data_IF_293350885290
#
_entry.id   IF_293350885290
#
_cell.length_a   1.000
_cell.length_b   1.000
_cell.length_c   1.000
_cell.angle_alpha   90.00
_cell.angle_beta   90.00
_cell.angle_gamma   90.00
#
_symmetry.space_group_name_H-M   'P 1'
#
loop_
_entity.id
_entity.type
_entity.pdbx_description
1 polymer ?
#
# COMPACT_ATOMS: atom_id res chain seq x y z
N UNK A 1 11.17 -12.21 -79.57
CA UNK A 1 10.06 -11.35 -78.80
C UNK A 1 10.15 -12.12 -77.91
N UNK A 2 10.93 -11.49 -76.61
CA UNK A 2 10.38 -12.26 -75.48
C UNK A 2 11.42 -11.99 -74.05
N UNK A 3 11.24 -10.79 -73.54
CA UNK A 3 11.62 -10.03 -72.54
C UNK A 3 10.28 -8.85 -72.15
N UNK A 4 9.64 -10.07 -70.96
CA UNK A 4 9.11 -8.95 -69.96
C UNK A 4 8.35 -9.97 -68.95
N UNK A 5 8.61 -10.56 -68.13
CA UNK A 5 8.13 -11.57 -67.14
C UNK A 5 8.81 -11.62 -65.90
N UNK A 6 9.84 -11.49 -65.57
CA UNK A 6 10.42 -11.68 -64.23
C UNK A 6 10.59 -10.67 -63.59
N UNK A 7 9.96 -9.35 -63.78
CA UNK A 7 10.15 -8.47 -62.33
C UNK A 7 8.89 -8.67 -61.65
N UNK A 8 7.55 -9.16 -61.92
CA UNK A 8 6.28 -9.29 -60.59
C UNK A 8 6.38 -9.96 -59.57
N UNK A 9 7.17 -11.22 -60.05
CA UNK A 9 7.16 -12.07 -58.62
C UNK A 9 8.60 -11.70 -57.91
N UNK A 10 9.66 -11.22 -57.80
CA UNK A 10 10.27 -10.27 -57.37
C UNK A 10 8.99 -9.23 -55.83
N UNK A 11 8.93 -8.68 -56.38
CA UNK A 11 7.82 -7.53 -55.41
C UNK A 11 6.59 -8.13 -54.65
N UNK A 12 6.17 -9.40 -55.05
CA UNK A 12 5.46 -9.97 -54.28
C UNK A 12 5.92 -10.85 -53.12
N UNK A 13 7.51 -11.00 -53.27
CA UNK A 13 8.19 -11.57 -51.98
C UNK A 13 8.63 -10.42 -50.84
N UNK A 14 8.75 -8.97 -51.34
CA UNK A 14 9.46 -8.20 -50.48
C UNK A 14 8.26 -7.51 -49.96
N UNK A 15 7.14 -7.72 -50.16
CA UNK A 15 6.01 -6.98 -49.81
C UNK A 15 5.39 -7.00 -48.88
N UNK A 16 5.53 -8.89 -48.08
CA UNK A 16 5.05 -9.61 -46.65
C UNK A 16 6.46 -8.89 -45.35
N UNK A 17 7.61 -8.83 -46.23
CA UNK A 17 8.56 -8.34 -45.26
C UNK A 17 8.40 -7.19 -45.18
N UNK A 18 8.23 -6.12 -46.20
CA UNK A 18 8.25 -4.42 -45.82
C UNK A 18 6.85 -4.58 -45.05
N UNK A 19 6.02 -4.65 -44.75
CA UNK A 19 4.59 -4.51 -43.75
C UNK A 19 4.89 -5.54 -42.64
N UNK A 20 5.25 -6.48 -42.50
CA UNK A 20 6.12 -6.80 -40.84
C UNK A 20 7.24 -5.72 -40.74
N UNK A 21 8.13 -5.50 -40.96
CA UNK A 21 8.60 -4.17 -40.54
C UNK A 21 8.33 -2.98 -40.62
N UNK A 22 7.31 -2.36 -41.05
CA UNK A 22 6.41 -1.22 -41.25
C UNK A 22 5.93 -1.29 -39.53
N UNK A 23 5.33 -2.21 -39.49
CA UNK A 23 4.22 -2.91 -38.15
C UNK A 23 5.04 -2.67 -36.78
N UNK A 24 6.35 -3.26 -37.24
CA UNK A 24 7.24 -3.43 -35.77
C UNK A 24 7.70 -2.15 -35.46
N UNK A 25 8.18 -1.15 -36.49
CA UNK A 25 8.44 0.17 -36.44
C UNK A 25 7.28 1.32 -35.68
N UNK A 26 5.87 1.21 -36.62
CA UNK A 26 4.88 1.83 -35.90
C UNK A 26 4.10 1.23 -34.32
N UNK A 27 4.56 -0.05 -33.91
CA UNK A 27 4.97 -0.34 -32.72
C UNK A 27 5.34 0.61 -31.36
N UNK A 28 6.65 0.92 -31.77
CA UNK A 28 7.15 2.59 -31.17
C UNK A 28 6.04 3.49 -30.52
N UNK A 29 5.48 3.15 -30.12
CA UNK A 29 4.44 4.26 -29.78
C UNK A 29 5.38 5.17 -28.92
N UNK A 30 5.50 6.79 -28.95
CA UNK A 30 6.30 7.72 -27.86
C UNK A 30 5.19 7.49 -26.99
N UNK A 31 5.69 6.74 -25.70
CA UNK A 31 4.82 7.16 -24.14
C UNK A 31 5.68 8.16 -23.65
N UNK A 32 4.54 9.50 -24.14
CA UNK A 32 4.28 10.38 -23.16
C UNK A 32 4.52 10.06 -21.57
N UNK A 33 5.94 9.74 -20.59
CA UNK A 33 5.95 9.28 -19.21
C UNK A 33 5.74 10.83 -19.15
N UNK A 34 3.99 11.38 -18.74
CA UNK A 34 3.84 12.07 -17.35
C UNK A 34 4.59 11.77 -16.37
N UNK A 35 5.83 12.71 -16.01
CA UNK A 35 5.91 12.86 -14.08
C UNK A 35 5.47 13.42 -13.97
N UNK A 36 4.55 12.91 -12.96
CA UNK A 36 3.80 13.82 -11.46
C UNK A 36 4.47 13.56 -10.48
N UNK A 37 4.84 14.85 -10.00
CA UNK A 37 5.41 15.41 -8.83
C UNK A 37 3.89 14.72 -7.53
N UNK A 38 4.23 13.65 -7.00
CA UNK A 38 3.21 13.05 -5.95
C UNK A 38 4.04 13.19 -4.46
N UNK A 39 3.37 14.21 -3.61
CA UNK A 39 3.83 14.19 -1.72
C UNK A 39 4.03 12.44 -1.81
N UNK A 40 5.39 12.43 -0.61
CA UNK A 40 5.29 11.02 -0.43
C UNK A 40 4.52 10.23 0.41
N UNK A 41 3.38 11.13 1.04
CA UNK A 41 2.53 11.03 1.54
C UNK A 41 1.33 12.27 2.05
N UNK A 42 0.49 11.40 2.46
CA UNK A 42 -1.09 12.24 2.65
C UNK A 42 -0.95 12.83 3.94
N UNK A 43 -1.79 14.09 4.46
CA UNK A 43 -2.16 14.50 5.15
C UNK A 43 -3.22 13.41 6.21
N UNK A 44 -2.38 13.57 7.28
CA UNK A 44 -3.88 12.64 8.35
C UNK A 44 -5.07 13.20 8.37
N UNK A 45 -5.69 12.15 8.47
CA UNK A 45 -7.30 12.71 8.59
C UNK A 45 -7.92 13.03 9.81
N UNK A 46 -6.86 12.65 10.39
CA UNK A 46 -6.98 13.32 12.20
C UNK A 46 -5.72 13.93 12.60
N UNK A 47 -5.39 15.00 12.72
CA UNK A 47 -4.26 16.06 12.64
C UNK A 47 -4.16 16.00 14.29
N UNK A 48 -4.74 15.80 15.22
CA UNK A 48 -4.63 15.67 16.40
C UNK A 48 -3.78 14.40 17.24
N UNK A 49 -4.08 13.22 16.24
CA UNK A 49 -3.51 11.81 16.31
C UNK A 49 -2.50 11.43 15.55
N UNK A 50 -2.29 12.16 14.37
CA UNK A 50 -1.10 12.22 13.25
C UNK A 50 -1.20 10.86 12.80
N UNK A 51 -2.14 9.53 12.63
CA UNK A 51 -2.00 8.47 11.95
C UNK A 51 -2.00 9.31 10.62
N UNK A 52 -1.14 8.35 9.85
CA UNK A 52 -0.62 8.13 8.50
C UNK A 52 -1.67 7.51 7.53
N UNK A 53 -1.69 6.32 7.77
CA UNK A 53 -2.31 4.72 7.33
C UNK A 53 -1.74 4.55 5.59
N UNK A 54 -2.94 4.01 5.08
CA UNK A 54 -2.90 3.75 4.07
C UNK A 54 -2.84 5.00 2.90
N UNK A 55 -1.80 5.05 1.78
CA UNK A 55 -1.43 6.08 0.97
C UNK A 55 -2.47 5.85 0.02
N UNK A 56 -2.86 7.20 -0.20
CA UNK A 56 -3.87 7.32 -1.81
C UNK A 56 -2.81 7.02 -2.96
N UNK A 57 -3.10 6.06 -3.56
CA UNK A 57 -2.63 5.99 -4.72
C UNK A 57 -2.88 6.50 -6.16
N UNK A 58 -4.54 6.39 -5.95
CA UNK A 58 -5.62 7.27 -6.96
C UNK A 58 -6.67 7.33 -6.20
N UNK A 59 -6.80 8.80 -6.24
CA UNK A 59 -7.93 9.40 -5.42
C UNK A 59 -9.33 8.62 -6.05
N UNK A 60 -9.71 8.28 -6.79
CA UNK A 60 -10.50 7.37 -7.40
C UNK A 60 -10.59 5.68 -6.82
N UNK A 61 -9.47 5.33 -6.23
CA UNK A 61 -9.65 4.47 -5.52
C UNK A 61 -9.82 4.42 -4.21
N UNK A 62 -10.14 3.53 -3.74
CA UNK A 62 -10.30 3.77 -1.95
C UNK A 62 -8.78 3.18 -1.06
N UNK A 63 -8.35 3.76 -0.61
CA UNK A 63 -6.58 3.42 0.11
C UNK A 63 -6.31 1.93 0.24
N UNK A 64 -7.94 1.26 1.11
CA UNK A 64 -7.61 -0.11 1.67
C UNK A 64 -7.53 -1.19 0.43
N UNK A 65 -8.07 -0.41 -0.76
CA UNK A 65 -7.85 -1.98 -2.04
C UNK A 65 -6.40 -1.73 -2.40
N UNK A 66 -5.64 -0.81 -2.37
CA UNK A 66 -3.94 -0.74 -2.92
C UNK A 66 -3.45 -1.34 -2.14
N UNK A 67 -3.41 -0.83 -0.17
CA UNK A 67 -2.59 -1.39 0.59
C UNK A 67 -1.49 -1.40 0.65
N UNK A 68 -1.19 0.09 -0.18
CA UNK A 68 0.08 0.41 -0.07
C UNK A 68 0.15 1.75 1.32
N UNK A 69 1.36 1.31 2.51
CA UNK A 69 1.47 2.13 3.26
C UNK A 69 1.87 3.56 3.35
N UNK A 70 1.21 4.93 4.25
CA UNK A 70 2.53 5.61 3.49
C UNK A 70 4.27 5.36 3.66
N UNK A 71 4.31 4.10 4.67
CA UNK A 71 5.57 3.77 5.01
C UNK A 71 6.48 3.10 3.91
N UNK A 72 5.03 2.75 3.11
CA UNK A 72 6.00 1.87 1.98
C UNK A 72 6.22 2.63 0.86
N UNK A 73 6.31 3.58 0.86
CA UNK A 73 6.67 4.64 -0.32
C UNK A 73 8.36 4.92 -0.03
N UNK A 74 8.74 5.11 0.90
CA UNK A 74 10.33 4.62 1.47
C UNK A 74 10.36 3.44 1.70
N UNK A 75 9.92 2.33 2.62
CA UNK A 75 10.09 1.17 2.63
C UNK A 75 9.60 0.30 2.35
N UNK A 76 10.06 0.40 1.15
CA UNK A 76 9.48 -1.11 0.30
C UNK A 76 9.91 -2.16 0.59
N UNK A 77 10.91 -3.05 1.27
CA UNK A 77 11.15 -3.80 1.69
C UNK A 77 10.29 -4.14 3.19
N UNK A 78 10.27 -3.39 3.79
CA UNK A 78 9.31 -3.52 5.00
C UNK A 78 7.64 -3.78 4.22
N UNK A 79 7.24 -2.68 3.60
CA UNK A 79 6.22 -2.73 2.97
C UNK A 79 5.71 -4.70 2.66
N UNK A 80 7.10 -4.49 1.60
CA UNK A 80 6.99 -6.37 0.96
C UNK A 80 6.44 -7.34 1.88
N UNK A 81 7.65 -7.13 3.21
CA UNK A 81 7.51 -8.29 4.19
C UNK A 81 5.99 -8.44 5.46
N UNK A 82 5.65 -7.28 5.50
CA UNK A 82 4.45 -7.19 6.38
C UNK A 82 3.77 -7.50 5.39
N UNK A 83 2.63 -7.10 4.38
CA UNK A 83 1.87 -7.80 3.11
C UNK A 83 1.88 -9.42 3.29
N UNK A 84 3.04 -9.70 3.74
CA UNK A 84 3.41 -11.15 3.73
C UNK A 84 2.25 -12.27 5.66
N UNK A 85 1.88 -10.73 6.10
CA UNK A 85 1.58 -11.59 7.38
C UNK A 85 0.21 -11.51 7.79
N UNK A 86 -0.40 -12.18 8.85
CA UNK A 86 -2.07 -12.07 8.75
C UNK A 86 -2.50 -10.39 9.58
N UNK A 87 -1.83 -9.88 9.89
CA UNK A 87 -2.14 -8.16 9.84
C UNK A 87 -2.39 -7.68 8.64
N UNK A 88 -2.00 -8.04 7.54
CA UNK A 88 -2.37 -7.65 6.39
C UNK A 88 -3.72 -7.63 5.67
N UNK A 89 -4.33 -8.33 6.55
CA UNK A 89 -5.71 -8.92 6.00
C UNK A 89 -6.55 -9.20 7.27
N UNK A 90 -6.23 -8.59 8.13
CA UNK A 90 -6.78 -8.36 9.60
C UNK A 90 -8.37 -7.76 8.97
N UNK A 91 -8.34 -7.01 8.94
CA UNK A 91 -9.82 -6.01 8.66
C UNK A 91 -10.97 -6.75 7.62
N UNK A 92 -9.98 -7.59 6.60
CA UNK A 92 -10.93 -8.42 5.70
C UNK A 92 -11.58 -9.45 6.46
N UNK A 93 -10.85 -10.47 7.48
CA UNK A 93 -10.86 -11.15 8.27
C UNK A 93 -11.48 -11.42 9.34
N UNK A 94 -11.28 -9.86 10.46
CA UNK A 94 -12.42 -9.56 10.74
C UNK A 94 -14.23 -9.87 10.29
N UNK A 95 -14.12 -9.02 9.44
CA UNK A 95 -15.50 -8.51 8.58
C UNK A 95 -15.82 -10.10 7.77
N UNK A 96 -15.02 -11.15 7.25
CA UNK A 96 -16.06 -12.28 6.85
C UNK A 96 -15.61 -13.37 7.82
N UNK A 97 -15.83 -12.87 9.17
CA UNK A 97 -15.73 -14.24 10.18
C UNK A 97 -17.30 -14.15 10.80
N UNK A 98 -18.21 -13.01 10.39
CA UNK A 98 -19.62 -13.17 11.10
C UNK A 98 -19.74 -12.71 12.23
N UNK A 99 -18.90 -12.24 13.18
CA UNK A 99 -18.70 -12.38 14.20
C UNK A 99 -18.39 -10.50 14.50
N UNK A 100 -17.42 -9.57 13.34
CA UNK A 100 -17.17 -8.78 14.06
C UNK A 100 -18.17 -7.68 14.73
N UNK A 101 -17.44 -7.17 15.90
CA UNK A 101 -18.09 -6.06 16.77
C UNK A 101 -17.62 -4.80 16.97
N UNK A 102 -17.60 -3.64 17.31
CA UNK A 102 -17.01 -3.03 17.69
C UNK A 102 -15.98 -2.54 18.35
N UNK A 103 -16.08 -3.46 19.66
CA UNK A 103 -14.80 -4.10 20.20
C UNK A 103 -13.47 -4.55 19.77
N UNK A 104 -13.42 -5.50 18.48
CA UNK A 104 -12.85 -5.98 17.90
C UNK A 104 -11.92 -4.71 17.18
N UNK A 105 -12.70 -3.98 16.86
CA UNK A 105 -12.00 -2.55 15.57
C UNK A 105 -10.80 -2.22 16.21
N UNK A 106 -10.42 -2.01 17.64
CA UNK A 106 -9.15 -1.61 18.15
C UNK A 106 -7.99 -2.41 18.01
N UNK A 107 -8.10 -3.74 17.47
CA UNK A 107 -7.14 -4.90 17.52
C UNK A 107 -6.90 -5.22 16.13
N UNK A 108 -7.83 -5.11 15.18
CA UNK A 108 -8.21 -5.21 14.00
C UNK A 108 -7.74 -3.99 12.62
N UNK A 109 -7.50 -2.58 13.32
CA UNK A 109 -6.90 -1.47 12.61
C UNK A 109 -5.92 -1.10 13.31
N UNK A 110 -5.50 0.48 12.80
CA UNK A 110 -5.14 1.02 13.43
C UNK A 110 -5.89 1.96 14.77
N UNK A 111 -5.00 1.95 15.41
CA UNK A 111 -5.93 2.40 17.25
C UNK A 111 -5.21 3.19 18.31
N UNK A 112 -3.77 2.85 18.05
CA UNK A 112 -2.96 2.91 19.07
C UNK A 112 -2.94 2.49 20.27
N UNK A 113 -3.55 0.99 19.93
CA UNK A 113 -3.70 -0.02 21.07
C UNK A 113 -2.71 -0.71 21.54
N UNK A 114 -1.74 -0.80 19.86
CA UNK A 114 -0.32 -1.71 20.27
C UNK A 114 0.75 -0.88 19.89
N UNK A 115 0.68 0.12 20.52
CA UNK A 115 1.94 1.48 20.54
C UNK A 115 2.02 1.69 21.84
N UNK A 116 3.76 2.16 22.39
CA UNK A 116 4.08 2.31 23.56
C UNK A 116 3.79 3.82 24.20
N UNK A 117 3.01 4.89 23.07
CA UNK A 117 2.45 5.86 23.17
C UNK A 117 1.06 5.71 22.78
N UNK A 118 -0.52 5.12 23.08
CA UNK A 118 -1.54 4.75 22.96
C UNK A 118 -2.49 6.61 23.15
N UNK A 119 -2.40 7.61 22.10
CA UNK A 119 -3.55 8.08 22.46
C UNK A 119 -4.69 7.21 21.26
N UNK A 120 -5.91 7.62 22.00
CA UNK A 120 -7.04 7.14 21.16
C UNK A 120 -6.70 7.94 19.39
N UNK A 121 -6.58 6.64 18.79
CA UNK A 121 -6.44 7.50 17.06
C UNK A 121 -6.63 6.58 16.11
N UNK A 122 -6.74 6.82 14.51
CA UNK A 122 -6.65 6.14 14.00
C UNK A 122 -8.28 5.42 13.55
N UNK A 123 -8.87 4.15 13.11
CA UNK A 123 -9.95 3.55 12.57
C UNK A 123 -11.25 4.15 13.55
N UNK A 124 -10.71 3.96 15.11
CA UNK A 124 -11.20 3.51 16.43
C UNK A 124 -12.29 5.67 16.67
N UNK A 125 -11.27 6.64 16.42
CA UNK A 125 -12.05 7.84 16.38
C UNK A 125 -12.11 8.49 14.66
N UNK A 126 -11.77 8.20 13.82
CA UNK A 126 -12.21 8.68 12.51
C UNK A 126 -13.28 7.49 11.49
N UNK A 127 -12.56 6.57 11.70
CA UNK A 127 -13.72 5.40 10.73
C UNK A 127 -13.06 5.56 9.93
N UNK A 128 -12.15 6.06 9.68
CA UNK A 128 -11.81 6.28 8.20
C UNK A 128 -10.85 4.88 7.82
N UNK A 129 -10.84 4.51 6.71
CA UNK A 129 -10.75 3.47 5.59
C UNK A 129 -9.41 3.10 5.49
N UNK A 130 -8.24 4.20 5.61
CA UNK A 130 -7.17 4.29 5.33
C UNK A 130 -6.47 3.80 6.47
N UNK A 131 -7.28 3.43 7.83
CA UNK A 131 -6.71 2.46 9.18
C UNK A 131 -6.81 1.74 9.09
N UNK A 132 -7.81 0.19 8.24
CA UNK A 132 -7.74 -0.57 8.62
C UNK A 132 -6.86 -1.79 8.47
N UNK A 133 -6.98 -2.80 8.74
CA UNK A 133 -6.02 -3.61 8.81
C UNK A 133 -5.03 -3.32 9.76
N UNK A 134 -4.04 -4.49 10.46
CA UNK A 134 -3.19 -3.85 11.39
C UNK A 134 -1.96 -3.17 10.59
N UNK A 135 -1.42 -2.35 10.62
CA UNK A 135 -0.39 -1.63 9.80
C UNK A 135 0.61 -1.04 11.16
N UNK A 136 1.77 -0.51 10.19
CA UNK A 136 2.85 -0.23 11.08
C UNK A 136 2.00 0.61 12.01
N UNK A 137 1.77 1.52 11.96
CA UNK A 137 1.67 2.10 13.02
C UNK A 137 0.83 1.67 14.10
N UNK A 138 0.11 0.42 13.80
CA UNK A 138 -0.65 -0.57 15.21
C UNK A 138 0.65 -0.74 16.03
N UNK A 139 2.16 -0.78 15.73
CA UNK A 139 3.14 -1.05 16.82
C UNK A 139 3.71 0.14 16.91
N UNK A 140 4.06 1.30 15.91
CA UNK A 140 4.91 1.76 15.94
C UNK A 140 4.45 3.30 16.19
N UNK A 141 3.20 3.58 16.37
CA UNK A 141 3.12 4.50 16.92
C UNK A 141 2.67 5.92 15.48
N UNK A 142 2.15 7.03 15.71
CA UNK A 142 2.12 7.92 14.34
C UNK A 142 3.32 8.24 14.03
N UNK A 143 3.50 8.16 12.77
CA UNK A 143 4.98 8.42 11.70
C UNK A 143 4.64 9.67 10.96
N UNK A 144 3.80 10.78 11.87
CA UNK A 144 3.76 11.73 10.95
C UNK A 144 5.05 12.90 11.16
N UNK A 145 5.59 12.80 12.26
CA UNK A 145 6.60 13.78 12.44
C UNK A 145 7.80 12.99 11.91
N UNK A 146 7.81 11.56 11.96
CA UNK A 146 8.89 10.86 10.85
C UNK A 146 8.59 11.28 9.77
N UNK A 147 7.89 11.42 8.68
CA UNK A 147 7.90 11.59 7.38
C UNK A 147 7.83 12.91 6.93
N UNK A 148 8.03 13.62 8.02
CA UNK A 148 8.23 15.29 7.57
C UNK A 148 10.19 14.95 8.76
N UNK A 149 10.30 14.67 9.12
CA UNK A 149 11.81 14.61 9.45
C UNK A 149 12.24 13.28 10.01
N UNK A 150 12.75 12.71 8.72
CA UNK A 150 12.89 10.96 8.90
C UNK A 150 14.47 10.84 9.30
N UNK A 151 15.08 12.20 9.73
CA UNK A 151 16.71 11.56 10.16
C UNK A 151 16.74 12.06 11.82
N UNK A 152 15.65 12.40 11.76
CA UNK A 152 15.53 12.92 13.61
C UNK A 152 14.45 12.84 14.40
N UNK A 153 13.53 12.05 13.43
CA UNK A 153 12.60 11.45 14.34
C UNK A 153 12.25 10.23 13.89
N UNK A 154 12.56 9.16 14.72
CA UNK A 154 11.83 7.66 14.21
C UNK A 154 10.80 7.30 15.20
N UNK A 155 9.71 6.82 14.71
CA UNK A 155 9.12 5.84 15.01
C UNK A 155 9.77 4.40 15.74
N UNK A 156 9.22 4.25 17.16
CA UNK A 156 9.82 2.93 17.99
C UNK A 156 9.03 1.96 17.69
N UNK A 157 9.23 0.88 17.78
CA UNK A 157 8.23 -0.10 17.46
C UNK A 157 8.19 -0.76 19.48
N UNK A 158 6.42 -0.03 19.98
CA UNK A 158 6.64 -1.38 20.81
C UNK A 158 6.62 -2.84 20.59
N UNK A 159 7.55 -3.32 21.01
CA UNK A 159 8.15 -5.07 20.76
C UNK A 159 8.02 -5.62 22.26
N UNK A 160 7.21 -5.09 23.23
CA UNK A 160 7.19 -5.45 24.50
C UNK A 160 6.53 -6.81 23.83
N UNK A 161 7.44 -8.22 24.46
CA UNK A 161 6.23 -9.48 24.66
C UNK A 161 6.88 -10.26 25.91
N UNK A 162 5.90 -9.19 26.90
CA UNK A 162 5.72 -9.53 28.54
C UNK A 162 4.61 -9.41 28.61
N UNK A 163 4.35 -10.65 29.12
CA UNK A 163 2.41 -10.66 29.50
C UNK A 163 2.47 -9.45 31.00
N UNK A 164 3.51 -8.63 31.14
CA UNK A 164 2.70 -7.67 32.36
C UNK A 164 2.77 -6.37 31.69
N UNK A 165 3.29 -6.52 30.18
CA UNK A 165 3.15 -5.22 29.08
C UNK A 165 1.28 -4.72 28.89
N UNK A 166 1.09 -3.69 28.48
CA UNK A 166 -0.11 -3.46 28.17
C UNK A 166 -0.62 -2.89 27.06
N UNK A 167 1.09 -3.01 26.14
CA UNK A 167 1.29 -2.70 24.48
C UNK A 167 2.53 -3.90 23.82
N UNK A 168 2.70 -3.22 22.13
CA UNK A 168 3.28 -4.30 21.49
C UNK A 168 1.89 -5.61 21.32
N UNK A 169 2.42 -6.58 21.47
CA UNK A 169 2.05 -8.00 20.43
C UNK A 169 0.71 -8.03 21.62
N UNK A 170 1.12 -7.51 23.20
CA UNK A 170 0.38 -8.61 24.32
C UNK A 170 -1.08 -7.62 24.43
N UNK A 171 -1.19 -6.20 23.52
CA UNK A 171 -2.37 -5.52 23.44
C UNK A 171 -3.39 -6.09 23.15
N UNK A 172 -3.49 -6.64 22.22
CA UNK A 172 -4.47 -7.62 21.11
C UNK A 172 -4.19 -9.24 21.10
N UNK A 173 -3.26 -9.76 21.74
CA UNK A 173 -2.95 -11.47 21.64
C UNK A 173 -2.95 -11.93 23.11
N UNK A 174 -3.96 -11.71 23.67
CA UNK A 174 -4.17 -11.77 25.25
C UNK A 174 -4.65 -13.43 25.59
N UNK A 175 -4.59 -14.38 24.66
CA UNK A 175 -4.98 -15.85 24.98
C UNK A 175 -6.78 -15.96 24.90
N UNK A 176 -7.16 -15.02 24.75
CA UNK A 176 -8.57 -14.80 24.82
C UNK A 176 -9.36 -14.04 23.71
N UNK A 177 -9.86 -14.67 22.93
CA UNK A 177 -10.69 -13.52 21.26
C UNK A 177 -11.75 -13.65 22.40
N UNK A 178 -12.81 -12.36 22.12
CA UNK A 178 -14.17 -12.48 22.77
C UNK A 178 -15.19 -12.82 21.98
#
# INVERSE_FOLDING_TARGET
MRILATNLSRLARVLPLALVLGMVAGACTDTESVFVDRPPFDQPSDQTNNYLGYFTVDPTVPPEETKITSCGNCHATFQSGWSTTGHYDAWATLQGSGHAQDFCEPCHTISGRGSSTPPPGGYTTTEDSRYVDVQCESCHGSGWDHVNAPTTTQPYASIAVDTSTTNGCDACHQDTHH
#
